data_IF_740880210245
#
_entry.id   IF_740880210245
#
_cell.length_a   1.000
_cell.length_b   1.000
_cell.length_c   1.000
_cell.angle_alpha   90.00
_cell.angle_beta   90.00
_cell.angle_gamma   90.00
#
_symmetry.space_group_name_H-M   'P 1'
#
loop_
_entity.id
_entity.type
_entity.pdbx_description
1 polymer ?
#
# COMPACT_ATOMS: atom_id res chain seq x y z
N UNK A 1 25.08 -16.87 -11.83
CA UNK A 1 23.18 -16.51 -11.83
C UNK A 1 23.04 -15.62 -10.23
N UNK A 2 22.85 -14.44 -10.49
CA UNK A 2 22.19 -13.73 -9.24
C UNK A 2 20.47 -13.78 -8.67
N UNK A 3 21.09 -13.89 -7.59
CA UNK A 3 19.58 -14.93 -7.06
C UNK A 3 19.09 -13.40 -6.49
N UNK A 4 17.63 -13.25 -7.07
CA UNK A 4 16.97 -11.81 -6.60
C UNK A 4 16.39 -12.05 -5.62
N UNK A 5 16.55 -11.33 -4.33
CA UNK A 5 15.23 -11.69 -3.12
C UNK A 5 13.96 -11.18 -3.60
N UNK A 6 12.97 -12.00 -2.63
CA UNK A 6 11.57 -11.95 -2.64
C UNK A 6 11.40 -11.10 -1.68
N UNK A 7 10.67 -9.75 -2.31
CA UNK A 7 9.99 -8.24 -1.64
C UNK A 7 8.61 -8.44 -1.31
N UNK A 8 8.52 -8.13 0.26
CA UNK A 8 6.97 -8.54 0.41
C UNK A 8 6.40 -7.98 -0.27
N UNK A 9 4.91 -8.99 -0.66
CA UNK A 9 3.61 -8.18 -1.71
C UNK A 9 4.22 -7.77 -2.99
N UNK A 10 5.39 -8.57 -3.40
CA UNK A 10 5.89 -8.13 -4.89
C UNK A 10 5.91 -9.37 -5.28
N UNK A 11 5.42 -9.93 -6.79
CA UNK A 11 5.53 -10.75 -7.31
C UNK A 11 7.01 -10.97 -7.90
N UNK A 12 7.06 -11.98 -8.72
CA UNK A 12 8.86 -12.16 -9.54
C UNK A 12 9.27 -10.80 -10.16
N UNK A 13 7.98 -10.46 -11.33
CA UNK A 13 8.29 -9.48 -12.31
C UNK A 13 8.85 -8.25 -11.17
N UNK A 14 7.85 -7.53 -10.67
CA UNK A 14 8.02 -6.70 -9.57
C UNK A 14 9.37 -6.78 -8.74
N UNK A 15 9.50 -7.88 -8.23
CA UNK A 15 10.74 -7.82 -7.33
C UNK A 15 11.92 -8.15 -8.58
N UNK A 16 12.40 -7.98 -9.60
CA UNK A 16 12.93 -7.82 -10.49
C UNK A 16 13.27 -5.96 -10.83
N UNK A 17 12.18 -5.35 -11.07
CA UNK A 17 11.99 -4.10 -10.80
C UNK A 17 12.68 -3.56 -9.92
N UNK A 18 12.14 -3.96 -8.73
CA UNK A 18 12.72 -3.23 -7.39
C UNK A 18 14.06 -3.41 -7.38
N UNK A 19 14.53 -4.61 -7.70
CA UNK A 19 16.08 -4.68 -7.20
C UNK A 19 16.79 -3.88 -7.89
N UNK A 20 16.38 -3.80 -9.35
CA UNK A 20 17.08 -3.01 -10.03
C UNK A 20 16.90 -1.82 -10.42
N UNK A 21 15.95 -1.13 -9.55
CA UNK A 21 15.70 0.16 -9.29
C UNK A 21 16.68 0.46 -8.10
N UNK A 22 17.11 -0.66 -6.83
CA UNK A 22 17.53 -0.35 -5.69
C UNK A 22 19.34 -0.13 -6.13
N UNK A 23 19.77 -1.03 -7.20
CA UNK A 23 21.18 -1.21 -7.57
C UNK A 23 21.42 0.42 -8.43
N UNK A 24 20.19 1.07 -8.97
CA UNK A 24 20.66 2.36 -10.21
C UNK A 24 20.48 3.81 -9.09
N UNK A 25 19.31 3.41 -8.25
CA UNK A 25 18.78 4.71 -7.65
C UNK A 25 19.91 5.49 -7.01
N UNK A 26 20.23 7.32 -7.09
CA UNK A 26 20.94 7.87 -6.44
C UNK A 26 20.04 8.01 -4.81
N UNK A 27 19.01 7.57 -4.68
CA UNK A 27 18.50 8.01 -3.77
C UNK A 27 19.24 7.31 -2.49
N UNK A 28 19.33 7.74 -1.46
CA UNK A 28 19.87 7.34 -0.12
C UNK A 28 19.22 6.65 0.91
N UNK A 29 18.67 5.54 1.05
CA UNK A 29 17.60 5.18 1.98
C UNK A 29 17.84 4.91 3.25
N UNK A 30 17.41 5.36 4.46
CA UNK A 30 18.02 5.45 5.63
C UNK A 30 17.05 4.04 6.05
N UNK A 31 15.65 4.13 5.80
CA UNK A 31 15.07 2.88 6.14
C UNK A 31 13.67 2.61 5.02
N UNK A 32 13.54 1.42 4.50
CA UNK A 32 12.79 1.12 3.88
C UNK A 32 11.39 0.08 4.33
N UNK A 33 10.24 0.45 3.79
CA UNK A 33 9.29 -0.13 4.75
C UNK A 33 8.70 -0.95 3.70
N UNK A 34 8.20 -2.33 3.63
CA UNK A 34 7.55 -2.96 2.34
C UNK A 34 6.02 -3.18 3.28
N UNK A 35 4.94 -3.44 1.83
CA UNK A 35 3.68 -3.58 2.35
C UNK A 35 2.95 -3.45 3.10
N UNK A 36 3.05 -1.94 2.84
CA UNK A 36 2.50 -0.77 3.98
C UNK A 36 0.93 -0.68 4.54
N UNK A 37 0.09 -0.92 4.78
CA UNK A 37 -0.96 -1.14 4.76
C UNK A 37 -1.88 0.23 5.11
N UNK A 38 -2.40 0.89 4.18
CA UNK A 38 -3.46 2.21 4.55
C UNK A 38 -4.55 2.13 4.10
N UNK A 39 -5.85 2.77 4.18
CA UNK A 39 -7.22 2.75 4.43
C UNK A 39 -7.39 2.13 5.56
N UNK A 40 -8.82 2.05 5.03
CA UNK A 40 -9.82 2.01 6.13
C UNK A 40 -10.21 0.14 6.43
N UNK A 41 -9.99 0.02 4.74
CA UNK A 41 -10.10 -1.28 4.60
C UNK A 41 -12.10 -1.24 3.93
N UNK A 42 -12.29 -2.56 3.29
CA UNK A 42 -13.97 -2.83 3.26
C UNK A 42 -14.68 -3.47 4.41
N UNK A 43 -15.50 -3.06 5.26
CA UNK A 43 -16.41 -4.06 6.09
C UNK A 43 -17.70 -4.22 4.97
N UNK A 44 -17.87 -5.45 5.14
CA UNK A 44 -19.37 -6.18 4.23
C UNK A 44 -19.92 -5.47 5.14
N UNK A 45 -21.98 -5.35 4.35
CA UNK A 45 -22.79 -5.16 5.19
C UNK A 45 -23.21 -5.84 6.90
N UNK A 46 -23.88 -7.19 5.83
CA UNK A 46 -23.56 -8.01 6.95
C UNK A 46 -22.99 -8.16 7.91
N UNK A 47 -21.59 -8.21 7.90
CA UNK A 47 -21.16 -8.39 9.11
C UNK A 47 -20.94 -6.97 9.82
N UNK A 48 -20.90 -6.08 9.48
CA UNK A 48 -21.35 -5.05 10.31
C UNK A 48 -22.91 -5.39 11.15
N UNK A 49 -23.84 -5.53 10.46
CA UNK A 49 -25.48 -5.75 11.03
C UNK A 49 -24.95 -7.27 12.24
N UNK A 50 -24.50 -8.09 11.65
CA UNK A 50 -24.00 -9.14 12.82
C UNK A 50 -22.93 -8.82 14.01
N UNK A 51 -22.79 -8.13 13.92
CA UNK A 51 -21.79 -7.44 14.90
C UNK A 51 -22.44 -6.79 15.60
N UNK A 52 -23.48 -5.52 15.57
CA UNK A 52 -24.42 -4.53 15.94
C UNK A 52 -25.16 -5.72 16.77
N UNK A 53 -26.20 -6.84 16.10
CA UNK A 53 -26.94 -7.48 16.55
C UNK A 53 -26.48 -8.34 17.97
N UNK A 54 -25.17 -9.08 17.45
CA UNK A 54 -24.31 -9.83 19.02
C UNK A 54 -23.85 -8.92 19.79
N UNK A 55 -23.82 -7.50 19.38
CA UNK A 55 -23.47 -6.44 20.92
C UNK A 55 -24.48 -6.46 21.63
N UNK A 56 -25.46 -6.29 20.60
CA UNK A 56 -26.97 -6.14 21.59
C UNK A 56 -27.35 -7.89 22.61
N UNK A 57 -27.21 -8.49 21.89
CA UNK A 57 -26.61 -9.87 22.65
C UNK A 57 -26.38 -9.72 23.99
N UNK A 58 -24.97 -9.66 23.69
CA UNK A 58 -24.12 -9.47 24.78
C UNK A 58 -24.43 -8.70 25.47
N UNK A 59 -24.85 -7.46 25.58
CA UNK A 59 -25.28 -6.44 26.77
C UNK A 59 -26.37 -6.87 27.23
N UNK A 60 -27.05 -7.64 26.79
CA UNK A 60 -28.72 -8.02 27.74
C UNK A 60 -28.05 -9.32 28.16
N UNK A 61 -26.84 -10.08 27.83
CA UNK A 61 -26.48 -11.34 28.82
C UNK A 61 -26.71 -12.75 28.28
N UNK A 62 -27.36 -12.47 26.64
CA UNK A 62 -27.39 -13.82 25.93
C UNK A 62 -26.08 -14.51 25.10
N UNK A 63 -25.40 -13.71 25.14
CA UNK A 63 -24.53 -14.78 24.64
C UNK A 63 -23.03 -14.19 25.69
N UNK A 64 -21.70 -15.01 25.04
CA UNK A 64 -20.76 -14.84 26.19
C UNK A 64 -19.55 -13.81 25.50
N UNK A 65 -18.63 -13.17 26.59
CA UNK A 65 -17.64 -12.47 25.60
C UNK A 65 -16.82 -12.74 24.32
N UNK A 66 -16.62 -14.26 24.59
CA UNK A 66 -15.87 -14.91 23.37
C UNK A 66 -16.68 -15.34 22.05
N UNK A 67 -17.85 -15.45 22.26
CA UNK A 67 -18.33 -15.31 21.05
C UNK A 67 -18.63 -13.66 20.61
N UNK A 68 -18.62 -12.66 21.08
CA UNK A 68 -18.65 -11.53 20.88
C UNK A 68 -16.99 -11.54 20.17
N UNK A 69 -15.99 -11.62 21.29
CA UNK A 69 -14.86 -11.35 20.47
C UNK A 69 -14.22 -12.05 18.75
N UNK A 70 -15.05 -13.45 18.79
CA UNK A 70 -15.29 -14.32 17.47
C UNK A 70 -15.30 -13.18 16.75
N UNK A 71 -16.76 -12.29 16.51
CA UNK A 71 -17.12 -11.89 15.33
C UNK A 71 -15.78 -10.44 14.88
N UNK A 72 -15.63 -10.10 16.25
CA UNK A 72 -15.00 -9.01 16.39
C UNK A 72 -13.09 -9.41 15.62
N UNK A 73 -12.82 -10.45 15.66
CA UNK A 73 -11.78 -11.15 15.19
C UNK A 73 -11.78 -10.98 13.89
N UNK A 74 -13.13 -11.57 12.99
CA UNK A 74 -13.40 -11.86 11.53
C UNK A 74 -13.31 -10.21 11.12
N UNK A 75 -14.24 -9.36 11.69
CA UNK A 75 -14.49 -7.87 10.99
C UNK A 75 -13.14 -7.49 11.16
N UNK A 76 -11.79 -7.60 12.07
CA UNK A 76 -10.17 -7.00 12.18
C UNK A 76 -9.93 -7.47 11.19
N UNK A 77 -10.18 -8.90 10.74
CA UNK A 77 -9.12 -9.63 9.50
C UNK A 77 -9.74 -9.18 8.36
N UNK A 78 -10.82 -9.30 8.34
CA UNK A 78 -11.97 -8.61 6.92
C UNK A 78 -11.26 -7.23 6.52
N UNK A 79 -11.18 -6.56 7.41
CA UNK A 79 -10.62 -4.93 7.21
C UNK A 79 -9.26 -4.97 6.71
N UNK A 80 -8.27 -5.64 7.59
CA UNK A 80 -7.22 -5.95 7.40
C UNK A 80 -6.83 -6.32 6.08
N UNK A 81 -7.75 -7.16 5.81
CA UNK A 81 -6.99 -8.21 4.14
C UNK A 81 -7.79 -7.07 2.96
N UNK A 82 -8.35 -6.44 3.43
CA UNK A 82 -9.15 -5.21 2.29
C UNK A 82 -8.58 -3.72 2.16
N UNK A 83 -7.71 -3.56 3.11
CA UNK A 83 -6.92 -2.19 3.30
C UNK A 83 -6.11 -2.09 2.17
N UNK A 84 -5.79 -0.87 1.44
CA UNK A 84 -4.67 -0.89 0.69
C UNK A 84 -3.29 -1.25 1.01
N UNK A 85 -2.43 -1.39 0.14
CA UNK A 85 -0.98 -1.82 0.59
C UNK A 85 -0.07 -1.52 -0.71
N UNK A 86 0.46 -0.47 -0.01
CA UNK A 86 1.98 0.23 -0.88
C UNK A 86 2.94 -1.22 -0.76
N UNK A 87 3.56 -0.56 -2.32
CA UNK A 87 4.48 -1.86 -2.48
C UNK A 87 5.88 -1.46 -1.38
N UNK A 88 6.32 -0.08 -1.56
CA UNK A 88 7.49 0.12 -0.59
C UNK A 88 7.36 1.79 -0.23
N UNK A 89 7.73 2.07 1.24
CA UNK A 89 7.68 3.69 1.46
C UNK A 89 9.26 3.77 2.12
N UNK A 90 9.77 4.82 1.46
CA UNK A 90 11.57 4.55 1.85
C UNK A 90 11.65 6.16 2.38
N UNK A 91 12.40 5.91 3.09
CA UNK A 91 12.74 7.53 4.14
C UNK A 91 14.35 7.83 3.46
N UNK A 92 14.32 9.24 3.37
CA UNK A 92 15.48 9.46 3.03
C UNK A 92 15.79 10.82 4.06
N UNK A 93 16.93 11.47 4.23
CA UNK A 93 16.90 12.62 4.91
C UNK A 93 16.17 13.78 4.75
N UNK A 94 15.77 13.64 3.88
CA UNK A 94 14.70 14.95 3.65
C UNK A 94 13.03 14.66 2.96
N UNK A 95 12.95 13.57 2.62
CA UNK A 95 11.95 12.99 1.97
C UNK A 95 11.40 11.49 2.61
N UNK A 96 10.44 11.60 2.61
CA UNK A 96 9.14 9.73 2.42
C UNK A 96 8.66 9.63 1.16
N UNK A 97 8.66 8.49 0.38
CA UNK A 97 9.05 8.24 -0.89
C UNK A 97 7.81 6.92 -0.76
N UNK A 98 6.78 7.04 -1.52
CA UNK A 98 5.71 6.43 -1.81
C UNK A 98 6.09 5.47 -3.34
N UNK A 99 6.14 4.15 -3.01
CA UNK A 99 6.67 3.70 -4.54
C UNK A 99 5.47 2.60 -4.83
N UNK A 100 5.15 3.03 -6.07
CA UNK A 100 4.45 1.65 -6.52
C UNK A 100 5.40 0.92 -7.79
N UNK A 101 5.25 -0.77 -7.49
CA UNK A 101 6.04 -1.37 -8.69
C UNK A 101 5.34 -2.01 -9.49
N UNK A 102 5.43 -1.79 -10.77
CA UNK A 102 4.79 -2.29 -11.89
C UNK A 102 5.52 -2.84 -13.43
N UNK A 103 5.51 -3.67 -13.77
CA UNK A 103 5.80 -3.82 -15.26
C UNK A 103 5.87 -2.41 -16.18
N UNK A 104 4.53 -2.33 -16.48
CA UNK A 104 3.77 -1.20 -17.12
C UNK A 104 2.90 -0.23 -16.09
N UNK A 105 3.37 0.94 -16.04
CA UNK A 105 2.84 2.22 -15.61
C UNK A 105 1.66 2.70 -16.47
N UNK A 106 0.34 2.52 -15.48
CA UNK A 106 -0.60 2.86 -16.56
C UNK A 106 -1.82 3.92 -15.57
N UNK A 107 -3.12 3.53 -15.81
CA UNK A 107 -3.72 4.26 -14.76
C UNK A 107 -4.00 3.68 -13.66
N UNK A 108 -3.75 2.53 -13.04
CA UNK A 108 -3.85 1.66 -12.37
C UNK A 108 -2.93 2.21 -11.36
N UNK A 109 -1.65 2.00 -11.72
CA UNK A 109 -0.49 2.94 -10.57
C UNK A 109 -0.72 4.48 -10.20
N UNK A 110 -1.53 5.58 -11.35
CA UNK A 110 -1.62 6.61 -11.05
C UNK A 110 -2.73 6.41 -10.14
N UNK A 111 -3.76 6.24 -9.88
CA UNK A 111 -5.31 5.66 -8.95
C UNK A 111 -4.66 5.22 -7.74
N UNK A 112 -3.43 4.07 -7.47
CA UNK A 112 -2.57 3.54 -6.67
C UNK A 112 -2.29 4.56 -5.87
N UNK A 113 -1.06 5.36 -6.36
CA UNK A 113 -0.51 6.23 -6.05
C UNK A 113 -1.13 7.77 -5.21
N UNK A 114 -2.60 8.22 -5.61
CA UNK A 114 -2.82 8.97 -5.15
C UNK A 114 -3.84 8.61 -3.90
N UNK A 115 -4.06 6.87 -4.25
CA UNK A 115 -4.99 6.94 -3.19
C UNK A 115 -4.56 6.43 -1.75
N UNK A 116 -2.77 6.02 -1.91
CA UNK A 116 -1.89 5.73 -0.89
C UNK A 116 -1.61 7.41 -0.13
N UNK A 117 -1.01 8.01 -1.01
CA UNK A 117 -0.81 9.09 -0.25
C UNK A 117 -1.82 10.15 0.10
N UNK A 118 -2.94 10.20 -0.19
CA UNK A 118 -4.25 10.65 0.75
C UNK A 118 -3.94 9.61 2.19
N UNK A 119 -4.33 8.82 2.63
CA UNK A 119 -4.75 7.84 3.73
C UNK A 119 -3.22 7.67 4.65
N UNK A 120 -1.85 7.89 3.70
CA UNK A 120 -0.92 7.45 4.77
C UNK A 120 -0.44 9.39 5.34
N UNK A 121 -1.02 10.19 4.52
CA UNK A 121 -0.41 11.59 5.25
C UNK A 121 -1.50 11.23 6.70
N UNK A 122 -2.80 11.01 6.18
CA UNK A 122 -3.69 10.86 7.61
C UNK A 122 -3.10 9.35 8.66
N UNK A 123 -3.12 8.78 8.29
CA UNK A 123 -2.54 7.60 9.21
C UNK A 123 -1.42 7.71 9.66
N UNK A 124 -0.36 8.12 9.11
CA UNK A 124 0.74 8.20 9.72
C UNK A 124 1.29 9.13 9.86
N UNK A 125 0.54 10.66 9.59
CA UNK A 125 1.34 11.49 9.96
C UNK A 125 2.70 12.18 9.80
N UNK A 126 3.33 11.86 8.70
CA UNK A 126 4.78 12.07 8.47
C UNK A 126 5.22 13.77 8.72
N UNK A 127 6.65 13.88 9.27
CA UNK A 127 6.71 15.25 9.42
C UNK A 127 7.49 15.56 8.00
N UNK A 128 8.10 14.43 7.33
CA UNK A 128 8.99 15.35 6.41
C UNK A 128 7.89 15.13 5.03
N UNK A 129 8.73 15.69 4.07
CA UNK A 129 7.42 16.22 2.78
C UNK A 129 7.57 14.92 2.14
N UNK A 130 6.48 14.01 1.52
CA UNK A 130 5.70 12.83 0.88
C UNK A 130 6.07 13.45 -0.77
N UNK A 131 6.91 12.29 -1.31
CA UNK A 131 6.93 11.93 -2.78
C UNK A 131 6.37 10.68 -3.60
N UNK A 132 5.77 11.01 -4.29
CA UNK A 132 5.31 9.95 -5.41
C UNK A 132 6.32 9.22 -5.96
N UNK A 133 6.05 8.07 -6.30
CA UNK A 133 6.65 7.57 -7.99
C UNK A 133 6.16 6.02 -7.89
N UNK A 134 6.14 5.91 -9.62
CA UNK A 134 6.51 4.80 -9.88
C UNK A 134 7.62 3.89 -10.32
N UNK A 135 8.01 2.73 -10.32
CA UNK A 135 9.29 1.99 -10.78
C UNK A 135 8.66 0.69 -11.49
N UNK A 136 9.07 0.91 -12.95
CA UNK A 136 8.38 -0.07 -13.36
C UNK A 136 9.56 0.02 -15.45
N UNK A 137 9.19 -0.95 -16.20
CA UNK A 137 10.01 -0.96 -17.40
C UNK A 137 9.94 -0.14 -18.43
N UNK A 138 8.17 0.36 -18.12
CA UNK A 138 7.64 0.84 -19.62
C UNK A 138 6.18 1.74 -18.66
N UNK A 139 6.34 2.92 -19.56
CA UNK A 139 5.62 3.60 -18.90
C UNK A 139 3.93 3.96 -20.11
N UNK A 140 3.02 4.35 -20.27
CA UNK A 140 1.96 4.41 -20.87
C UNK A 140 2.27 5.59 -21.24
N UNK A 141 2.23 5.94 -22.51
CA UNK A 141 2.49 7.58 -23.30
C UNK A 141 1.42 8.44 -23.22
N UNK A 142 -0.04 8.53 -22.92
CA UNK A 142 -1.14 8.97 -22.03
C UNK A 142 -1.08 9.01 -21.07
N UNK A 143 -0.14 8.39 -20.31
CA UNK A 143 -0.01 8.51 -18.32
C UNK A 143 0.93 9.00 -18.42
N UNK A 144 2.47 9.23 -18.71
CA UNK A 144 3.32 10.27 -18.65
C UNK A 144 3.18 11.48 -18.00
N UNK A 145 2.63 12.07 -19.33
CA UNK A 145 2.79 13.71 -18.59
C UNK A 145 1.34 13.24 -17.65
N UNK A 146 0.61 12.78 -17.22
CA UNK A 146 -0.14 13.25 -16.25
C UNK A 146 0.52 12.97 -14.95
N UNK A 147 1.54 12.01 -14.90
CA UNK A 147 2.40 11.45 -13.76
C UNK A 147 3.24 13.09 -13.60
N UNK A 148 3.49 13.30 -14.35
CA UNK A 148 4.67 14.48 -14.13
C UNK A 148 3.75 15.50 -13.86
N UNK A 149 2.52 16.01 -14.48
CA UNK A 149 1.50 16.91 -14.41
C UNK A 149 1.38 17.48 -12.57
N UNK A 150 1.27 15.91 -11.94
CA UNK A 150 1.09 15.52 -10.74
C UNK A 150 2.09 15.48 -9.46
N UNK A 151 3.78 15.88 -10.15
CA UNK A 151 4.50 15.78 -9.51
C UNK A 151 4.77 14.14 -9.19
N UNK A 152 4.67 13.12 -9.86
CA UNK A 152 4.94 11.58 -9.77
C UNK A 152 6.00 11.56 -10.48
N UNK A 153 7.15 11.18 -9.55
CA UNK A 153 8.65 10.56 -10.23
C UNK A 153 8.17 9.28 -10.95
N UNK A 154 9.18 9.53 -12.11
CA UNK A 154 8.97 8.00 -13.22
C UNK A 154 10.33 7.72 -13.05
N UNK A 155 10.36 6.10 -12.53
CA UNK A 155 11.83 5.44 -12.39
C UNK A 155 11.60 4.41 -13.72
N UNK A 156 12.57 4.53 -14.66
CA UNK A 156 12.19 3.64 -15.54
C UNK A 156 13.23 2.71 -15.95
N UNK A 157 13.39 1.57 -15.44
CA UNK A 157 14.14 1.02 -15.06
C UNK A 157 14.23 -0.21 -16.41
N UNK A 158 15.78 -0.41 -17.05
CA UNK A 158 15.48 -1.07 -18.16
C UNK A 158 15.37 -2.86 -18.16
N UNK A 159 15.07 -3.14 -19.51
CA UNK A 159 14.30 -4.79 -19.01
C UNK A 159 16.17 -5.72 -18.73
#
# INVERSE_FOLDING_TARGET
MQVIPRYPHMGPEESRIWHKFLSLTNLNFIRIDYDVRVGTGYLPKYLQEEFLRKKELYEKGLITRDELKITEAIIKSTTALTQLRIDAVGETDRNIWIFEVKGRAGKGALGQLESYHYWYLRQYKPTKPVRLAVVCYEVDANLEPIFKSKGIEIFQVPL
#
